data_IF_872251065339
#
_entry.id   IF_872251065339
#
_cell.length_a   1.000
_cell.length_b   1.000
_cell.length_c   1.000
_cell.angle_alpha   90.00
_cell.angle_beta   90.00
_cell.angle_gamma   90.00
#
_symmetry.space_group_name_H-M   'P 1'
#
loop_
_entity.id
_entity.type
_entity.pdbx_description
1 polymer ?
#
# COMPACT_ATOMS: atom_id res chain seq x y z
N UNK A 1 4.27 13.66 17.84
CA UNK A 1 5.11 13.07 17.05
C UNK A 1 6.39 13.71 16.75
N UNK A 2 7.30 12.56 16.70
CA UNK A 2 9.11 13.04 16.49
C UNK A 2 9.10 12.64 15.53
N UNK A 3 10.78 13.38 14.67
CA UNK A 3 11.38 12.88 13.61
C UNK A 3 12.68 11.93 14.36
N UNK A 4 12.74 10.84 14.03
CA UNK A 4 14.49 9.86 14.50
C UNK A 4 14.96 10.40 13.44
N UNK A 5 16.27 10.81 13.86
CA UNK A 5 17.42 10.57 12.94
C UNK A 5 18.34 9.81 13.32
N UNK A 6 19.59 8.60 13.06
CA UNK A 6 20.17 7.83 12.99
C UNK A 6 21.41 7.70 12.27
N UNK A 7 22.34 7.37 12.57
CA UNK A 7 23.39 7.14 11.25
C UNK A 7 24.17 6.04 11.38
N UNK A 8 23.65 4.94 12.26
CA UNK A 8 23.92 3.69 12.65
C UNK A 8 24.96 3.78 13.98
N UNK A 9 25.18 4.53 14.85
CA UNK A 9 25.98 4.74 15.82
C UNK A 9 25.26 5.71 16.85
N UNK A 10 25.71 5.23 17.75
CA UNK A 10 25.26 5.78 19.00
C UNK A 10 23.78 6.42 19.35
N UNK A 11 23.80 7.60 19.85
CA UNK A 11 21.78 7.93 19.96
C UNK A 11 21.29 8.21 18.84
N UNK A 12 20.04 7.99 18.98
CA UNK A 12 18.99 8.49 18.07
C UNK A 12 18.83 9.92 18.43
N UNK A 13 18.98 10.67 17.60
CA UNK A 13 18.73 12.47 17.32
C UNK A 13 17.05 12.48 17.47
N UNK A 14 16.46 13.36 17.65
CA UNK A 14 14.91 13.85 18.31
C UNK A 14 14.81 15.20 18.14
N UNK A 15 13.71 15.40 17.02
CA UNK A 15 12.99 16.70 17.20
C UNK A 15 11.46 16.27 17.29
N UNK A 16 10.82 16.79 17.83
CA UNK A 16 9.44 17.01 18.04
C UNK A 16 9.01 17.99 17.22
N UNK A 17 7.64 17.48 16.12
CA UNK A 17 7.47 18.44 15.49
C UNK A 17 6.68 19.21 15.19
N UNK A 18 6.44 20.48 14.98
CA UNK A 18 5.26 21.59 15.42
C UNK A 18 4.74 22.51 14.42
N UNK A 19 3.88 22.82 14.29
CA UNK A 19 2.79 23.44 13.56
C UNK A 19 2.09 24.32 14.59
N UNK A 20 2.62 25.88 14.10
CA UNK A 20 2.21 26.86 14.67
C UNK A 20 2.28 26.64 16.08
N UNK A 21 3.29 26.31 16.77
CA UNK A 21 4.04 26.78 17.85
C UNK A 21 3.21 25.49 18.35
N UNK A 22 2.54 24.56 18.38
CA UNK A 22 2.09 23.51 18.76
C UNK A 22 2.40 22.21 18.81
N UNK A 23 2.66 21.05 19.08
CA UNK A 23 3.18 19.46 18.79
C UNK A 23 2.03 19.29 17.44
N UNK A 24 2.24 18.80 16.43
CA UNK A 24 1.57 18.24 15.10
C UNK A 24 0.72 17.08 15.97
N UNK A 25 -0.35 16.73 15.97
CA UNK A 25 -1.45 15.77 15.80
C UNK A 25 -1.47 14.77 14.49
N UNK A 26 -1.31 13.61 14.87
CA UNK A 26 -1.67 12.70 13.58
C UNK A 26 -3.18 12.08 14.32
N UNK A 27 -4.46 12.17 13.20
CA UNK A 27 -5.12 11.59 13.80
C UNK A 27 -5.54 10.23 13.56
N UNK A 28 -5.06 9.40 12.19
CA UNK A 28 -5.08 8.20 11.83
C UNK A 28 -3.84 7.86 11.61
N UNK A 29 -2.79 7.66 11.33
CA UNK A 29 -1.82 6.65 11.13
C UNK A 29 -0.47 7.54 10.23
N UNK A 30 0.89 7.39 10.56
CA UNK A 30 1.43 7.24 9.79
C UNK A 30 2.37 6.02 9.37
N UNK A 31 1.97 6.10 8.18
CA UNK A 31 2.52 5.05 6.90
C UNK A 31 3.51 5.06 6.06
N UNK A 32 3.64 5.75 5.71
CA UNK A 32 4.67 6.57 4.72
C UNK A 32 5.11 7.96 4.89
N UNK A 33 6.93 8.15 4.98
CA UNK A 33 7.37 8.99 4.59
C UNK A 33 7.95 9.23 3.17
N UNK A 34 8.17 10.89 2.52
CA UNK A 34 8.95 11.14 1.85
C UNK A 34 10.15 12.13 2.34
N UNK A 35 11.15 11.42 1.64
CA UNK A 35 12.77 12.19 2.42
C UNK A 35 13.43 12.52 0.63
N UNK A 36 12.65 13.59 0.40
CA UNK A 36 13.38 14.74 -0.94
C UNK A 36 15.10 15.34 -0.74
N UNK A 37 15.75 16.03 -1.76
CA UNK A 37 16.60 16.95 -1.69
C UNK A 37 16.61 17.50 -0.25
N UNK A 38 15.70 18.19 -0.10
CA UNK A 38 15.76 19.58 1.10
C UNK A 38 14.87 19.33 1.87
N UNK A 39 13.52 18.64 1.96
CA UNK A 39 12.38 18.49 3.07
C UNK A 39 12.08 16.95 3.78
N UNK A 40 11.28 16.89 4.19
CA UNK A 40 10.70 15.16 4.23
C UNK A 40 9.40 15.92 4.50
N UNK A 41 8.76 15.01 4.32
CA UNK A 41 7.12 15.20 3.72
C UNK A 41 6.46 13.89 5.06
N UNK A 42 5.46 14.59 5.67
CA UNK A 42 4.99 13.07 6.46
C UNK A 42 3.35 13.23 5.92
N UNK A 43 2.38 12.31 5.79
CA UNK A 43 1.28 12.00 5.55
C UNK A 43 0.58 11.47 6.83
N UNK A 44 -0.64 12.52 7.57
CA UNK A 44 -1.10 11.65 8.28
C UNK A 44 -2.18 11.02 6.85
N UNK A 45 -1.79 9.81 7.34
CA UNK A 45 -2.10 8.63 6.27
C UNK A 45 -3.94 7.69 6.73
N UNK A 46 -4.59 7.96 5.68
CA UNK A 46 -5.61 7.58 5.32
C UNK A 46 -5.68 6.12 5.38
N UNK A 47 -5.54 5.29 6.90
CA UNK A 47 -5.96 4.11 7.23
C UNK A 47 -6.41 4.16 8.76
N UNK A 48 -7.48 3.07 8.45
CA UNK A 48 -8.24 3.02 9.98
C UNK A 48 -7.45 2.12 10.76
N UNK A 49 -7.04 2.68 12.36
CA UNK A 49 -6.91 1.88 13.31
C UNK A 49 -8.62 0.97 13.96
N UNK A 50 -8.74 -0.16 13.51
CA UNK A 50 -9.95 -0.97 14.24
C UNK A 50 -9.66 -1.53 15.35
N UNK A 51 -10.42 -0.91 15.98
CA UNK A 51 -10.98 -1.56 17.78
C UNK A 51 -10.81 -2.15 17.70
N UNK A 52 -11.19 -3.52 16.66
CA UNK A 52 -10.93 -5.28 16.77
C UNK A 52 -9.58 -5.38 16.52
N UNK A 53 -8.59 -5.36 15.68
CA UNK A 53 -7.17 -5.46 16.02
C UNK A 53 -6.41 -4.67 17.45
N UNK A 54 -6.84 -3.95 17.97
CA UNK A 54 -6.70 -3.78 19.36
C UNK A 54 -6.96 -4.95 20.76
N UNK A 55 -8.07 -5.69 20.35
CA UNK A 55 -8.49 -6.10 21.35
C UNK A 55 -8.03 -7.93 20.90
N UNK A 56 -7.31 -8.56 21.84
CA UNK A 56 -7.33 -10.21 21.94
C UNK A 56 -8.13 -11.05 21.37
N UNK A 57 -7.55 -11.95 20.33
CA UNK A 57 -8.32 -12.93 19.81
C UNK A 57 -8.92 -13.86 20.67
N UNK A 58 -10.41 -13.75 21.07
CA UNK A 58 -10.88 -14.61 21.75
C UNK A 58 -12.50 -15.08 21.67
N UNK A 59 -12.08 -16.90 21.45
CA UNK A 59 -13.23 -17.19 20.93
C UNK A 59 -14.08 -17.62 21.01
N UNK A 60 -15.13 -16.94 22.22
CA UNK A 60 -16.41 -16.88 22.54
C UNK A 60 -17.56 -16.78 22.43
N UNK A 61 -19.07 -17.17 21.80
CA UNK A 61 -19.77 -16.68 21.17
C UNK A 61 -20.50 -15.43 21.79
N UNK A 62 -20.35 -15.28 22.77
CA UNK A 62 -20.79 -14.28 23.66
C UNK A 62 -19.95 -12.70 22.82
N UNK A 63 -18.75 -13.27 22.97
CA UNK A 63 -17.62 -12.27 22.36
C UNK A 63 -17.52 -11.70 21.49
N UNK A 64 -18.05 -12.65 20.18
CA UNK A 64 -18.14 -12.35 18.92
C UNK A 64 -19.57 -11.38 18.63
N UNK A 65 -20.34 -11.31 19.53
CA UNK A 65 -21.42 -10.46 19.48
C UNK A 65 -21.63 -9.45 19.98
N UNK A 66 -20.07 -9.34 20.85
CA UNK A 66 -19.77 -8.32 21.55
C UNK A 66 -18.85 -7.19 20.40
N UNK A 67 -18.18 -7.91 20.03
CA UNK A 67 -17.31 -7.31 18.46
C UNK A 67 -18.19 -7.16 17.51
N UNK A 68 -19.08 -7.74 17.28
CA UNK A 68 -19.77 -7.38 16.19
C UNK A 68 -20.36 -5.75 16.22
N UNK A 69 -21.02 -5.83 17.42
CA UNK A 69 -21.51 -4.60 18.46
C UNK A 69 -20.46 -3.37 18.19
N UNK A 70 -19.47 -3.56 18.81
CA UNK A 70 -18.26 -2.84 18.68
C UNK A 70 -18.11 -2.55 17.20
N UNK A 71 -17.81 -3.05 16.16
CA UNK A 71 -17.35 -2.49 15.14
C UNK A 71 -18.64 -1.91 14.46
N UNK A 72 -19.67 -1.96 14.51
CA UNK A 72 -20.90 -1.55 14.21
C UNK A 72 -21.09 -0.04 14.68
N UNK A 73 -20.81 0.06 16.24
CA UNK A 73 -21.17 1.08 16.70
C UNK A 73 -19.83 2.14 16.70
N UNK A 74 -18.73 1.88 16.58
CA UNK A 74 -17.88 2.53 16.59
C UNK A 74 -16.67 2.78 15.77
N UNK A 75 -16.74 1.98 14.63
CA UNK A 75 -16.11 1.71 13.44
C UNK A 75 -16.48 3.42 12.19
N UNK A 76 -15.65 3.91 11.86
CA UNK A 76 -15.74 4.84 10.88
C UNK A 76 -15.17 5.15 9.58
N UNK A 77 -15.63 5.79 8.67
CA UNK A 77 -14.75 5.77 7.77
C UNK A 77 -13.50 6.75 7.98
N UNK A 78 -12.43 6.40 7.14
CA UNK A 78 -11.25 7.20 7.26
C UNK A 78 -11.24 8.89 6.71
N UNK A 79 -10.66 9.66 7.63
CA UNK A 79 -10.77 10.95 7.11
C UNK A 79 -10.65 11.04 5.59
N UNK A 80 -11.55 12.04 5.38
CA UNK A 80 -10.95 12.27 3.40
C UNK A 80 -10.61 13.18 2.61
N UNK A 81 -9.90 13.99 3.86
CA UNK A 81 -8.85 14.72 3.76
C UNK A 81 -7.51 14.58 4.29
N UNK A 82 -6.64 14.60 3.64
CA UNK A 82 -5.20 13.64 3.89
C UNK A 82 -4.66 15.82 4.60
N UNK A 83 -3.92 15.64 5.45
CA UNK A 83 -2.73 16.35 6.68
C UNK A 83 -1.26 15.74 5.92
N UNK A 84 -0.47 17.10 5.00
CA UNK A 84 0.81 16.73 4.99
C UNK A 84 1.72 17.50 5.61
N UNK A 85 2.00 17.33 5.78
CA UNK A 85 3.12 18.51 7.05
C UNK A 85 4.85 17.93 6.56
N UNK A 86 5.25 19.45 6.04
CA UNK A 86 6.30 19.69 5.23
C UNK A 86 7.28 19.81 6.31
N UNK A 87 8.66 19.27 6.04
CA UNK A 87 9.72 19.78 7.19
C UNK A 87 10.95 19.75 6.53
N UNK A 88 11.34 21.34 6.30
CA UNK A 88 13.11 21.74 5.90
C UNK A 88 14.17 20.77 6.81
N UNK A 89 14.98 19.86 6.31
CA UNK A 89 15.79 19.09 5.87
C UNK A 89 16.81 19.73 6.99
N UNK A 90 17.12 20.89 6.65
CA UNK A 90 18.50 21.36 6.99
C UNK A 90 18.13 22.42 8.46
N UNK A 91 16.76 22.38 8.23
CA UNK A 91 16.31 22.76 10.23
C UNK A 91 16.27 21.68 11.10
N UNK A 92 16.71 20.49 10.74
CA UNK A 92 17.03 19.25 11.14
C UNK A 92 18.24 19.33 12.22
N UNK A 93 18.43 20.45 13.32
CA UNK A 93 19.53 21.18 13.96
C UNK A 93 19.89 20.20 14.77
N UNK A 94 20.80 19.66 15.42
CA UNK A 94 21.05 18.61 17.04
C UNK A 94 21.36 19.62 18.15
N UNK A 95 21.15 21.34 18.05
CA UNK A 95 21.03 21.95 19.25
C UNK A 95 19.78 22.32 19.86
N UNK A 96 18.33 21.84 18.66
CA UNK A 96 17.14 22.31 19.32
C UNK A 96 16.06 20.96 18.98
N UNK A 97 15.62 20.75 20.26
CA UNK A 97 14.66 19.58 20.75
C UNK A 97 13.67 19.69 19.76
N UNK A 98 12.90 20.60 18.62
CA UNK A 98 12.05 20.31 17.83
C UNK A 98 12.30 21.38 16.41
N UNK A 99 11.31 20.61 15.73
CA UNK A 99 11.61 21.68 13.91
C UNK A 99 10.05 22.05 13.77
N UNK A 100 9.71 23.20 13.14
CA UNK A 100 8.83 23.46 12.37
C UNK A 100 8.61 22.91 11.00
N UNK A 101 6.77 22.61 11.00
CA UNK A 101 6.61 22.13 9.69
C UNK A 101 5.59 23.00 8.77
N UNK A 102 5.52 23.18 7.65
CA UNK A 102 4.53 23.73 7.14
C UNK A 102 3.65 22.61 7.12
N UNK A 103 1.70 23.05 6.52
CA UNK A 103 0.56 22.09 6.52
C UNK A 103 -0.08 22.17 5.75
N UNK A 104 -0.36 21.26 4.59
CA UNK A 104 -1.30 21.71 3.53
C UNK A 104 -2.14 20.11 4.09
N UNK A 105 -3.64 21.11 3.44
CA UNK A 105 -4.22 19.51 3.15
C UNK A 105 -4.63 19.51 1.54
N UNK A 106 -4.78 18.11 1.55
CA UNK A 106 -5.03 17.98 -0.15
C UNK A 106 -6.65 16.98 0.37
N UNK A 107 -7.55 17.11 -0.49
CA UNK A 107 -8.79 16.58 -0.77
C UNK A 107 -8.65 15.61 -1.30
N UNK A 108 -9.43 14.61 -0.76
CA UNK A 108 -9.37 13.38 -0.90
C UNK A 108 -8.21 12.04 0.14
N UNK A 109 -9.01 11.05 0.24
CA UNK A 109 -7.92 10.08 1.44
C UNK A 109 -6.46 9.67 0.67
N UNK A 110 -5.46 9.76 0.87
CA UNK A 110 -4.48 8.78 0.32
C UNK A 110 -3.52 7.61 1.37
N UNK A 111 -3.26 6.23 1.21
CA UNK A 111 -2.56 5.45 1.69
C UNK A 111 -1.06 5.64 1.37
N UNK A 112 -0.53 5.77 0.05
CA UNK A 112 -0.03 5.50 -0.07
C UNK A 112 1.00 7.10 -1.45
N UNK A 113 1.87 7.41 -1.04
CA UNK A 113 2.70 8.97 -2.18
C UNK A 113 4.03 8.51 -2.54
N UNK A 114 4.61 9.36 -3.53
CA UNK A 114 5.89 9.55 -3.59
C UNK A 114 6.00 10.98 -3.84
N UNK A 115 7.46 11.31 -3.98
CA UNK A 115 7.87 12.44 -3.78
C UNK A 115 8.72 12.61 -5.16
N UNK A 116 9.11 13.77 -5.75
CA UNK A 116 10.56 13.89 -6.43
C UNK A 116 11.49 14.34 -5.59
N UNK A 117 12.80 13.75 -5.77
CA UNK A 117 14.09 13.99 -5.28
C UNK A 117 14.33 15.31 -5.70
N UNK A 118 14.51 15.88 -6.55
CA UNK A 118 14.62 17.13 -6.25
C UNK A 118 13.18 18.24 -6.35
N UNK A 119 13.72 19.43 -5.73
CA UNK A 119 12.47 20.32 -5.44
C UNK A 119 13.45 21.72 -5.86
N UNK A 120 13.34 22.24 -7.09
CA UNK A 120 14.05 23.34 -7.40
C UNK A 120 13.01 24.25 -7.35
N UNK A 121 13.79 25.91 -6.47
CA UNK A 121 12.56 27.15 -6.36
C UNK A 121 11.56 26.67 -5.20
N UNK A 122 12.43 25.62 -4.67
CA UNK A 122 11.50 25.20 -3.28
C UNK A 122 10.21 24.61 -3.66
N UNK A 123 10.20 23.72 -4.80
CA UNK A 123 8.42 23.34 -5.20
C UNK A 123 8.69 21.62 -5.15
N UNK A 124 7.99 21.09 -3.94
CA UNK A 124 8.06 20.08 -4.01
C UNK A 124 6.60 19.07 -4.66
N UNK A 125 6.75 18.24 -5.45
CA UNK A 125 6.03 17.40 -6.47
C UNK A 125 5.89 16.64 -5.88
N UNK A 126 4.32 15.90 -5.32
CA UNK A 126 4.02 14.62 -4.52
C UNK A 126 3.28 13.99 -5.58
N UNK A 127 2.79 12.85 -5.84
CA UNK A 127 2.41 12.04 -6.27
C UNK A 127 1.60 10.98 -5.53
N UNK A 128 0.55 10.84 -5.46
CA UNK A 128 -0.53 10.34 -4.55
C UNK A 128 -1.76 9.69 -5.32
N UNK A 129 -1.80 8.15 -4.69
CA UNK A 129 -2.77 7.11 -4.90
C UNK A 129 -4.01 7.71 -3.85
N UNK A 130 -5.39 8.29 -4.14
CA UNK A 130 -6.22 8.19 -3.70
C UNK A 130 -7.22 7.39 -3.53
N UNK A 131 -7.43 6.66 -1.98
CA UNK A 131 -8.13 5.67 -2.12
C UNK A 131 -9.69 5.85 -1.62
N UNK A 132 -10.27 6.52 -2.68
CA UNK A 132 -11.61 7.18 -2.66
C UNK A 132 -12.82 5.88 -2.16
N UNK A 133 -13.38 6.11 -0.72
CA UNK A 133 -13.97 5.47 -0.60
C UNK A 133 -13.94 3.63 0.57
N UNK A 134 -12.21 3.60 0.69
CA UNK A 134 -12.47 2.40 0.48
C UNK A 134 -10.51 2.49 1.48
N UNK A 135 -10.25 1.04 1.82
CA UNK A 135 -9.10 0.85 2.90
C UNK A 135 -8.38 -0.66 2.87
N UNK A 136 -7.07 -0.70 2.89
CA UNK A 136 -6.64 -1.52 2.23
C UNK A 136 -6.74 -2.54 4.11
N UNK A 137 -7.16 -1.67 4.80
CA UNK A 137 -6.89 -2.63 6.16
C UNK A 137 -8.36 -2.60 6.70
N UNK A 138 -9.53 -2.53 5.89
CA UNK A 138 -10.93 -3.22 5.90
C UNK A 138 -11.04 -4.43 5.47
N UNK A 139 -11.06 -5.50 6.47
CA UNK A 139 -11.22 -7.19 5.61
C UNK A 139 -12.59 -7.27 6.31
N UNK A 140 -13.03 -8.79 5.17
CA UNK A 140 -14.08 -9.24 5.15
C UNK A 140 -14.50 -9.54 6.38
N UNK A 141 -15.06 -9.76 7.16
CA UNK A 141 -15.06 -10.38 8.72
C UNK A 141 -16.22 -11.79 8.59
N UNK A 142 -16.18 -12.55 9.46
CA UNK A 142 -17.25 -13.44 9.92
C UNK A 142 -18.70 -12.61 10.02
N UNK A 143 -18.49 -11.42 10.58
CA UNK A 143 -20.20 -10.93 10.86
C UNK A 143 -20.50 -10.28 9.12
N UNK A 144 -20.15 -10.11 8.29
CA UNK A 144 -20.36 -9.84 7.10
C UNK A 144 -21.23 -10.82 6.17
N UNK A 145 -21.19 -12.48 6.79
CA UNK A 145 -21.99 -13.48 6.39
C UNK A 145 -23.17 -13.66 7.43
N UNK A 146 -23.11 -12.85 8.51
CA UNK A 146 -24.15 -13.44 9.46
C UNK A 146 -25.44 -12.85 9.59
N UNK A 147 -26.19 -12.36 8.50
CA UNK A 147 -27.58 -11.70 8.15
C UNK A 147 -28.50 -13.35 8.01
N UNK A 148 -29.57 -13.01 9.26
CA UNK A 148 -29.64 -14.50 9.25
C UNK A 148 -31.08 -14.71 8.50
N UNK A 149 -31.22 -13.36 7.74
CA UNK A 149 -32.14 -13.81 6.83
C UNK A 149 -32.10 -14.08 5.07
N UNK A 150 -30.75 -14.37 5.27
CA UNK A 150 -29.99 -14.60 4.10
C UNK A 150 -29.23 -15.89 3.95
N UNK A 151 -30.24 -16.81 4.51
CA UNK A 151 -30.11 -18.90 4.42
C UNK A 151 -29.57 -18.90 2.99
N UNK A 152 -29.21 -18.24 2.03
CA UNK A 152 -29.08 -19.11 0.62
C UNK A 152 -27.57 -19.54 0.38
N UNK A 153 -27.27 -20.76 -0.43
CA UNK A 153 -26.34 -20.95 -0.48
C UNK A 153 -25.27 -20.30 -0.94
N UNK A 154 -25.41 -19.51 -1.63
CA UNK A 154 -24.25 -18.24 -1.99
C UNK A 154 -23.28 -17.76 -0.99
N UNK A 155 -24.26 -17.52 0.22
CA UNK A 155 -23.43 -17.35 1.55
C UNK A 155 -23.08 -18.05 2.10
N UNK A 156 -23.07 -19.46 1.93
CA UNK A 156 -21.91 -20.14 2.52
C UNK A 156 -20.82 -20.50 1.60
N UNK A 157 -20.91 -20.22 0.20
CA UNK A 157 -19.48 -20.13 -0.77
C UNK A 157 -18.97 -18.97 -0.53
N UNK A 158 -19.73 -17.57 0.00
CA UNK A 158 -18.82 -16.65 0.25
C UNK A 158 -17.51 -16.75 1.52
N UNK A 159 -17.90 -17.40 2.16
CA UNK A 159 -17.08 -17.62 3.56
C UNK A 159 -15.82 -17.97 3.32
N UNK A 160 -15.23 -18.40 1.91
CA UNK A 160 -13.48 -18.36 1.91
C UNK A 160 -13.19 -17.03 1.63
N UNK A 161 -14.02 -16.11 1.36
CA UNK A 161 -13.82 -14.54 1.26
C UNK A 161 -13.45 -14.04 2.75
N UNK A 162 -13.45 -14.53 3.84
CA UNK A 162 -13.40 -14.28 5.09
C UNK A 162 -11.71 -14.05 4.91
N UNK A 163 -11.29 -13.04 5.67
CA UNK A 163 -10.15 -12.53 5.59
C UNK A 163 -9.37 -12.12 4.52
N UNK A 164 -10.37 -11.96 3.24
CA UNK A 164 -9.77 -11.12 1.86
C UNK A 164 -10.26 -9.74 2.37
N UNK A 165 -9.75 -8.78 1.61
CA UNK A 165 -9.68 -7.57 1.79
C UNK A 165 -10.66 -6.62 0.76
N UNK A 166 -11.67 -5.72 1.50
CA UNK A 166 -13.15 -5.40 1.05
C UNK A 166 -12.93 -4.44 0.09
N UNK A 167 -13.31 -4.20 -1.22
CA UNK A 167 -13.61 -3.89 -2.05
C UNK A 167 -14.17 -2.12 -2.09
N UNK A 168 -13.49 -1.33 -3.28
CA UNK A 168 -13.71 -0.64 -2.89
C UNK A 168 -15.35 0.50 -3.35
N UNK A 169 -15.34 0.99 -2.36
CA UNK A 169 -17.28 2.18 -2.55
C UNK A 169 -17.38 3.23 -3.65
N UNK A 170 -16.03 3.55 -3.96
CA UNK A 170 -16.09 4.71 -5.32
C UNK A 170 -14.68 4.52 -6.27
N UNK A 171 -15.11 4.92 -7.19
CA UNK A 171 -13.45 4.80 -7.77
C UNK A 171 -12.63 6.01 -7.71
N UNK A 172 -11.01 5.51 -7.54
CA UNK A 172 -10.41 6.09 -6.97
C UNK A 172 -9.69 6.98 -8.25
N UNK A 173 -8.65 7.96 -7.63
CA UNK A 173 -8.27 8.42 -8.83
C UNK A 173 -6.19 8.70 -8.28
N UNK A 174 -5.26 9.16 -8.97
CA UNK A 174 -3.82 9.75 -8.92
C UNK A 174 -4.06 10.40 -9.43
N UNK A 175 -3.37 11.67 -8.29
CA UNK A 175 -3.02 13.10 -8.01
C UNK A 175 -1.35 13.38 -8.34
N UNK A 176 -0.95 14.41 -8.54
CA UNK A 176 0.39 15.12 -8.47
C UNK A 176 -0.24 16.58 -8.47
N UNK A 177 0.55 16.84 -7.45
CA UNK A 177 1.09 18.39 -6.54
C UNK A 177 1.76 18.94 -6.31
N UNK A 178 1.39 20.20 -6.96
CA UNK A 178 3.06 21.29 -6.96
C UNK A 178 2.51 22.06 -5.67
N UNK A 179 3.55 21.77 -4.57
CA UNK A 179 3.53 22.71 -2.97
C UNK A 179 4.55 23.34 -3.11
N UNK A 180 4.80 24.65 -2.88
CA UNK A 180 5.84 25.44 -2.04
C UNK A 180 6.14 25.00 -0.96
N UNK A 181 7.44 24.50 -0.97
CA UNK A 181 7.69 23.99 0.81
C UNK A 181 8.12 25.29 1.71
N UNK A 182 8.40 25.57 1.60
CA UNK A 182 8.75 27.35 2.10
C UNK A 182 7.33 27.51 2.86
N UNK A 183 6.15 28.02 1.97
CA UNK A 183 5.06 28.63 2.48
C UNK A 183 4.10 27.34 2.32
N UNK A 184 4.18 26.25 2.48
CA UNK A 184 3.00 25.46 1.75
C UNK A 184 1.48 25.60 1.33
N UNK A 185 2.10 26.54 0.62
CA UNK A 185 0.83 26.62 -0.28
C UNK A 185 1.35 26.07 -1.71
N UNK A 186 -0.60 25.74 -2.29
CA UNK A 186 -0.80 24.43 -3.36
C UNK A 186 -0.76 25.46 -4.64
N UNK A 187 0.88 25.06 -5.29
CA UNK A 187 0.88 26.12 -6.72
C UNK A 187 0.07 25.44 -7.73
N UNK A 188 -0.12 23.97 -7.96
CA UNK A 188 -0.65 23.27 -8.92
C UNK A 188 -1.24 22.22 -8.33
N UNK A 189 -2.53 21.37 -8.71
CA UNK A 189 -2.81 20.43 -9.20
C UNK A 189 -3.34 19.94 -10.07
N UNK A 190 -2.54 18.47 -10.29
CA UNK A 190 -3.30 17.67 -11.70
C UNK A 190 -4.09 16.44 -11.30
N UNK A 191 -4.32 16.04 -11.32
CA UNK A 191 -5.77 14.56 -10.90
C UNK A 191 -6.31 13.93 -12.08
N UNK A 192 -6.60 12.67 -11.69
CA UNK A 192 -6.42 11.45 -13.36
C UNK A 192 -7.49 10.32 -12.42
N UNK A 193 -8.53 9.80 -13.68
CA UNK A 193 -9.19 8.43 -13.14
C UNK A 193 -10.00 8.20 -14.02
N UNK A 194 -9.70 6.95 -14.13
CA UNK A 194 -10.76 6.28 -15.29
C UNK A 194 -11.34 4.58 -14.67
N UNK A 195 -12.41 4.51 -15.31
CA UNK A 195 -13.37 4.00 -14.63
C UNK A 195 -13.54 2.61 -14.99
N UNK A 196 -12.51 2.41 -15.45
CA UNK A 196 -12.55 0.84 -16.03
C UNK A 196 -11.04 0.10 -15.34
N UNK A 197 -9.82 1.43 -14.59
CA UNK A 197 -8.60 0.73 -14.48
C UNK A 197 -8.69 1.34 -12.80
N UNK A 198 -9.12 2.27 -11.96
CA UNK A 198 -8.22 2.90 -11.44
C UNK A 198 -9.68 2.38 -10.24
N UNK A 199 -10.01 1.46 -10.23
CA UNK A 199 -10.72 0.82 -8.56
C UNK A 199 -9.67 0.06 -7.84
N UNK A 200 -9.36 0.29 -6.63
CA UNK A 200 -8.84 -0.19 -5.44
C UNK A 200 -7.10 -0.23 -5.66
N UNK A 201 -6.82 0.97 -5.73
CA UNK A 201 -5.03 0.88 -6.14
C UNK A 201 -4.32 0.63 -5.08
N UNK A 202 -3.19 -0.14 -4.92
CA UNK A 202 -3.27 -0.63 -3.45
C UNK A 202 -1.40 -0.28 -3.36
N UNK A 203 -0.61 -1.14 -4.39
CA UNK A 203 0.72 -0.94 -4.11
C UNK A 203 1.49 -0.24 -5.57
N UNK A 204 2.66 0.67 -5.62
CA UNK A 204 3.07 0.60 -6.59
C UNK A 204 4.62 0.25 -7.06
N UNK A 205 5.61 0.76 -8.39
CA UNK A 205 6.31 0.09 -8.51
C UNK A 205 6.41 1.37 -9.66
N UNK A 206 7.79 1.76 -9.40
CA UNK A 206 8.74 3.01 -10.20
C UNK A 206 10.37 2.66 -10.24
N UNK A 207 10.93 3.32 -11.70
CA UNK A 207 12.39 3.35 -12.18
C UNK A 207 12.71 4.06 -10.57
N UNK A 208 13.78 2.76 -9.60
CA UNK A 208 14.43 3.89 -8.80
C UNK A 208 15.79 3.45 -8.41
N UNK A 209 16.27 2.37 -9.30
CA UNK A 209 17.95 2.30 -9.35
C UNK A 209 18.57 2.52 -10.99
N UNK A 210 19.20 3.48 -11.33
CA UNK A 210 19.35 5.08 -9.87
C UNK A 210 18.25 5.47 -9.78
N UNK A 211 18.25 6.03 -8.58
CA UNK A 211 17.16 6.86 -8.10
C UNK A 211 16.80 8.13 -8.74
N UNK A 212 15.47 8.05 -9.36
CA UNK A 212 15.53 9.26 -10.51
C UNK A 212 15.18 10.75 -9.90
N UNK A 213 15.48 12.25 -10.36
CA UNK A 213 15.41 13.09 -9.75
C UNK A 213 13.94 13.50 -10.05
N UNK A 214 13.20 13.39 -10.91
CA UNK A 214 11.83 13.15 -11.05
C UNK A 214 11.11 11.77 -11.35
N UNK A 215 10.10 11.69 -11.11
CA UNK A 215 9.26 10.81 -11.22
C UNK A 215 8.23 11.01 -12.59
N UNK A 216 8.57 9.75 -13.42
CA UNK A 216 7.63 9.89 -15.37
C UNK A 216 6.98 8.95 -15.17
N UNK A 217 7.21 7.52 -14.91
CA UNK A 217 6.12 6.58 -14.66
C UNK A 217 5.85 6.19 -13.68
N UNK A 218 4.54 5.73 -13.51
CA UNK A 218 4.92 4.94 -11.63
C UNK A 218 4.05 4.34 -12.29
N UNK A 219 3.87 2.48 -11.90
CA UNK A 219 3.19 1.62 -12.51
C UNK A 219 2.44 1.14 -10.95
N UNK A 220 0.96 1.22 -11.07
CA UNK A 220 0.12 0.74 -10.31
C UNK A 220 -0.52 -0.30 -9.79
N UNK A 221 -0.66 -1.08 -9.10
CA UNK A 221 -1.60 -2.73 -8.90
C UNK A 221 -3.03 -1.68 -8.63
N UNK A 222 -4.05 -1.49 -9.33
CA UNK A 222 -5.75 -1.65 -8.73
C UNK A 222 -6.10 -3.21 -8.97
N UNK A 223 -6.55 -3.71 -7.19
CA UNK A 223 -7.29 -4.29 -7.38
C UNK A 223 -8.42 -4.50 -8.00
N UNK A 224 -9.16 -3.80 -8.66
CA UNK A 224 -10.27 -3.63 -9.37
C UNK A 224 -11.63 -3.34 -8.31
N UNK A 225 -12.69 -4.27 -8.27
CA UNK A 225 -14.07 -4.10 -7.90
C UNK A 225 -15.01 -5.37 -8.06
N UNK A 226 -15.70 -5.83 -7.31
CA UNK A 226 -16.48 -6.85 -7.34
C UNK A 226 -17.34 -7.06 -6.16
N UNK A 227 -18.67 -7.60 -6.55
CA UNK A 227 -19.93 -7.45 -5.58
C UNK A 227 -19.26 -8.32 -4.74
N UNK A 228 -18.73 -9.16 -4.72
CA UNK A 228 -18.61 -10.49 -3.44
C UNK A 228 -17.78 -9.99 -2.45
N UNK A 229 -16.79 -8.79 -2.66
CA UNK A 229 -15.73 -8.05 -1.94
C UNK A 229 -16.63 -6.98 -1.00
N UNK A 230 -17.96 -6.54 -1.84
CA UNK A 230 -18.84 -5.51 -1.15
C UNK A 230 -20.00 -5.64 0.03
N UNK A 231 -19.45 -5.71 0.70
CA UNK A 231 -20.27 -5.95 1.80
C UNK A 231 -21.05 -4.86 2.56
N UNK A 232 -22.38 -5.27 3.56
CA UNK A 232 -23.40 -4.10 4.11
C UNK A 232 -22.77 -2.89 4.86
N UNK A 233 -21.62 -3.79 5.63
CA UNK A 233 -21.04 -2.71 6.59
C UNK A 233 -20.05 -1.62 5.14
N UNK A 234 -19.55 -1.72 4.28
CA UNK A 234 -18.68 -1.14 3.43
C UNK A 234 -19.80 -0.07 3.10
N UNK A 235 -20.78 -0.40 2.62
CA UNK A 235 -22.28 0.26 2.09
C UNK A 235 -22.40 1.48 3.29
N UNK A 236 -22.91 1.18 4.53
CA UNK A 236 -22.77 1.87 5.93
C UNK A 236 -21.92 2.80 5.80
N UNK A 237 -20.36 2.49 6.18
CA UNK A 237 -19.40 3.50 6.27
C UNK A 237 -19.22 4.50 5.32
N UNK A 238 -19.89 4.44 3.78
CA UNK A 238 -19.14 5.01 2.87
C UNK A 238 -20.24 5.41 1.93
N UNK A 239 -21.46 4.83 2.26
CA UNK A 239 -22.77 5.78 1.58
C UNK A 239 -22.89 7.14 1.65
N UNK A 240 -22.40 7.52 2.41
CA UNK A 240 -22.31 9.61 2.22
C UNK A 240 -20.78 10.46 1.83
N UNK A 241 -19.97 9.55 1.93
CA UNK A 241 -18.81 9.62 1.44
C UNK A 241 -18.83 11.21 0.48
N UNK A 242 -17.58 12.02 1.52
CA UNK A 242 -17.95 13.81 0.71
C UNK A 242 -17.63 13.61 -0.46
N UNK A 243 -16.65 12.94 -1.03
CA UNK A 243 -16.14 13.23 -2.03
C UNK A 243 -16.86 11.85 -3.41
N UNK A 244 -17.56 11.41 -3.09
CA UNK A 244 -18.70 10.64 -4.02
C UNK A 244 -18.66 10.90 -5.61
N UNK A 245 -18.12 10.64 -6.53
CA UNK A 245 -17.83 10.66 -8.05
C UNK A 245 -19.31 9.56 -8.35
N UNK A 246 -19.41 8.38 -8.30
CA UNK A 246 -20.35 7.41 -9.04
C UNK A 246 -21.62 7.16 -7.45
N UNK A 247 -22.71 7.29 -8.17
CA UNK A 247 -24.35 7.14 -7.47
C UNK A 247 -23.74 5.70 -6.91
N UNK A 248 -25.05 4.91 -5.63
CA UNK A 248 -24.94 4.15 -5.18
C UNK A 248 -25.41 2.77 -6.47
N UNK A 249 -26.14 2.95 -7.07
CA UNK A 249 -26.76 2.69 -8.45
C UNK A 249 -25.86 1.78 -9.26
N UNK A 250 -25.40 3.30 -9.49
CA UNK A 250 -23.56 3.08 -10.73
C UNK A 250 -22.75 1.83 -10.23
N UNK A 251 -22.54 2.48 -8.70
CA UNK A 251 -21.52 1.55 -8.12
C UNK A 251 -21.44 -0.37 -8.36
N UNK A 252 -23.30 -0.20 -7.64
CA UNK A 252 -23.99 -1.81 -8.00
C UNK A 252 -23.98 -2.26 -9.12
N UNK A 253 -23.87 -1.61 -10.04
CA UNK A 253 -23.97 -2.42 -11.89
C UNK A 253 -22.71 -2.49 -11.69
N UNK A 254 -21.81 -1.81 -11.48
CA UNK A 254 -20.09 -1.80 -12.02
C UNK A 254 -19.88 -3.12 -10.98
N UNK A 255 -20.12 -3.19 -9.59
CA UNK A 255 -19.43 -4.00 -9.06
C UNK A 255 -20.20 -5.79 -9.54
N UNK A 256 -21.42 -5.66 -9.66
CA UNK A 256 -21.93 -6.51 -10.74
C UNK A 256 -21.04 -7.12 -11.90
N UNK A 257 -21.27 -5.80 -12.63
CA UNK A 257 -20.18 -6.83 -13.83
C UNK A 257 -18.94 -6.84 -13.38
N UNK A 258 -17.85 -6.47 -12.60
CA UNK A 258 -16.57 -6.69 -11.98
C UNK A 258 -15.86 -5.41 -12.70
N UNK A 259 -14.82 -5.42 -12.15
CA UNK A 259 -13.79 -4.41 -12.75
C UNK A 259 -12.34 -5.91 -12.25
N UNK A 260 -11.55 -6.09 -13.29
CA UNK A 260 -10.48 -7.24 -12.79
C UNK A 260 -9.40 -6.26 -12.30
N UNK A 261 -8.38 -6.95 -11.36
CA UNK A 261 -7.31 -6.79 -10.83
C UNK A 261 -6.26 -6.05 -12.66
N UNK A 262 -5.43 -4.94 -12.41
CA UNK A 262 -4.77 -4.44 -13.25
C UNK A 262 -3.75 -3.96 -12.62
N UNK A 263 -2.34 -4.13 -14.12
CA UNK A 263 -1.41 -2.95 -14.24
C UNK A 263 -1.46 -2.36 -14.61
N UNK A 264 -1.48 -0.89 -14.13
CA UNK A 264 -1.35 0.53 -15.24
C UNK A 264 -0.02 1.08 -15.14
N UNK A 265 0.26 1.86 -15.97
CA UNK A 265 1.23 2.78 -16.24
C UNK A 265 0.71 4.39 -16.37
N UNK A 266 0.94 5.19 -15.15
CA UNK A 266 0.51 6.32 -14.65
C UNK A 266 1.99 7.10 -15.46
N UNK A 267 2.15 7.72 -16.22
CA UNK A 267 2.81 9.09 -16.71
C UNK A 267 2.84 10.51 -16.49
N UNK A 268 3.60 11.30 -16.16
CA UNK A 268 3.82 12.42 -15.66
C UNK A 268 4.31 13.32 -16.85
N UNK A 269 3.93 13.87 -17.27
CA UNK A 269 4.45 15.19 -17.92
C UNK A 269 5.14 15.90 -17.16
N UNK A 270 6.55 16.53 -17.60
CA UNK A 270 7.16 17.74 -17.56
C UNK A 270 6.34 19.08 -16.97
N UNK A 271 6.49 19.54 -16.21
CA UNK A 271 5.63 20.67 -15.71
C UNK A 271 5.67 21.69 -16.76
N UNK A 272 6.46 21.78 -17.06
CA UNK A 272 7.09 22.76 -18.63
C UNK A 272 6.86 22.57 -19.85
N UNK A 273 6.34 21.53 -20.23
CA UNK A 273 5.51 20.72 -21.39
C UNK A 273 4.72 20.62 -21.25
N UNK A 274 3.74 20.90 -20.51
CA UNK A 274 2.18 21.38 -20.87
C UNK A 274 2.04 22.68 -20.04
N UNK A 275 0.51 23.18 -20.67
CA UNK A 275 -0.15 24.35 -20.20
C UNK A 275 -0.74 24.15 -18.69
N UNK A 276 -0.52 25.70 -18.02
CA UNK A 276 -1.39 25.00 -16.72
C UNK A 276 -2.90 25.11 -16.35
N UNK A 277 -3.79 24.68 -18.05
CA UNK A 277 -5.23 24.89 -18.23
C UNK A 277 -5.13 22.57 -18.80
N UNK A 278 -3.68 21.90 -18.89
CA UNK A 278 -3.79 20.86 -19.48
C UNK A 278 -3.22 20.07 -18.02
N UNK A 279 -3.90 18.81 -17.85
CA UNK A 279 -3.79 17.85 -16.97
C UNK A 279 -1.82 17.31 -17.45
N UNK A 280 -1.31 16.55 -16.55
CA UNK A 280 0.28 16.47 -16.59
C UNK A 280 -0.01 15.09 -16.68
N UNK A 281 -1.06 14.15 -16.02
CA UNK A 281 -1.19 12.64 -15.53
C UNK A 281 -1.84 12.14 -16.70
N UNK A 282 -1.50 11.08 -17.54
CA UNK A 282 -1.69 10.20 -18.82
C UNK A 282 -1.77 8.79 -18.06
N UNK A 283 -2.73 7.87 -18.56
CA UNK A 283 -2.16 6.21 -18.31
C UNK A 283 -2.33 5.94 -20.07
N UNK A 284 -1.23 5.79 -20.15
CA UNK A 284 -0.78 5.72 -21.41
C UNK A 284 -0.65 3.77 -21.71
N UNK A 285 -0.73 2.86 -21.05
CA UNK A 285 -0.72 1.39 -20.65
C UNK A 285 -1.27 0.65 -19.80
N UNK A 286 -2.09 -0.23 -20.23
CA UNK A 286 -2.77 -0.99 -18.68
C UNK A 286 -3.02 -2.36 -19.51
N UNK A 287 -2.71 -3.17 -18.67
CA UNK A 287 -2.91 -4.93 -18.65
C UNK A 287 -3.67 -5.22 -17.74
N UNK A 288 -4.99 -5.30 -17.56
CA UNK A 288 -6.00 -6.61 -17.24
C UNK A 288 -5.67 -7.66 -16.97
N UNK A 289 -5.46 -8.11 -15.74
CA UNK A 289 -5.44 -9.18 -15.19
C UNK A 289 -6.86 -10.18 -15.43
N UNK A 290 -6.95 -11.50 -15.61
CA UNK A 290 -8.16 -12.00 -15.89
C UNK A 290 -8.76 -12.48 -14.49
N UNK A 291 -10.03 -12.93 -14.54
CA UNK A 291 -11.01 -12.63 -13.35
C UNK A 291 -10.33 -13.77 -12.30
N UNK A 292 -10.96 -13.52 -11.03
CA UNK A 292 -10.01 -14.22 -10.15
C UNK A 292 -8.26 -14.17 -9.92
N UNK A 293 -7.84 -13.43 -10.32
CA UNK A 293 -6.77 -13.24 -10.05
C UNK A 293 -6.29 -12.18 -9.26
N UNK A 294 -5.41 -12.01 -8.21
CA UNK A 294 -5.06 -11.36 -7.34
C UNK A 294 -3.55 -10.80 -7.55
N UNK A 295 -3.48 -10.13 -7.55
CA UNK A 295 -1.61 -9.57 -7.82
C UNK A 295 -0.98 -8.81 -6.85
N UNK A 296 -0.05 -8.60 -6.34
CA UNK A 296 0.20 -7.95 -5.64
C UNK A 296 2.11 -7.54 -5.58
N UNK A 297 3.01 -6.78 -4.59
CA UNK A 297 3.74 -6.73 -5.13
C UNK A 297 4.68 -6.04 -6.02
N UNK A 298 4.35 -5.62 -7.07
CA UNK A 298 4.80 -5.35 -8.31
C UNK A 298 6.37 -4.47 -8.35
N UNK A 299 7.26 -4.58 -8.56
CA UNK A 299 8.95 -4.51 -8.57
C UNK A 299 9.28 -4.19 -9.96
N UNK A 300 9.60 -2.38 -10.18
CA UNK A 300 10.93 -1.78 -11.42
C UNK A 300 12.10 -2.98 -10.92
N UNK A 301 12.52 -3.53 -12.32
CA UNK A 301 13.74 -4.23 -12.42
C UNK A 301 14.44 -3.55 -13.71
N UNK A 302 15.26 -2.95 -13.60
CA UNK A 302 16.47 -1.91 -14.61
C UNK A 302 16.81 -2.78 -15.78
N UNK A 303 16.53 -2.78 -16.82
CA UNK A 303 17.41 -3.92 -17.84
C UNK A 303 18.67 -3.72 -17.91
N UNK A 304 19.31 -2.39 -17.65
CA UNK A 304 20.45 -1.92 -17.34
C UNK A 304 20.61 -0.34 -16.73
N UNK A 305 21.93 0.50 -16.83
CA UNK A 305 22.02 1.52 -15.81
C UNK A 305 21.30 2.86 -16.63
N UNK A 306 20.69 2.91 -17.00
CA UNK A 306 20.02 3.96 -18.70
C UNK A 306 19.00 4.81 -17.41
N UNK A 307 18.84 4.41 -15.96
CA UNK A 307 17.75 5.39 -15.39
C UNK A 307 16.11 6.24 -16.28
N UNK A 308 16.00 5.28 -17.37
CA UNK A 308 14.94 5.17 -17.94
C UNK A 308 13.90 4.69 -17.39
N UNK A 309 12.79 5.57 -17.07
CA UNK A 309 11.42 4.96 -16.31
C UNK A 309 10.76 3.21 -17.00
N UNK A 310 10.67 3.72 -18.54
CA UNK A 310 10.24 2.39 -18.90
C UNK A 310 11.09 1.20 -19.16
N UNK A 311 12.78 1.61 -19.36
CA UNK A 311 14.19 0.76 -19.71
C UNK A 311 14.01 -0.48 -18.47
N UNK A 312 13.51 -1.61 -18.78
CA UNK A 312 12.99 -2.57 -17.39
C UNK A 312 11.87 -3.06 -17.70
N UNK A 313 11.69 -4.03 -16.96
CA UNK A 313 10.46 -4.76 -16.23
C UNK A 313 9.92 -4.34 -15.69
N UNK A 314 8.50 -5.13 -15.36
CA UNK A 314 7.84 -5.15 -14.08
C UNK A 314 7.71 -6.36 -13.56
N UNK A 315 8.13 -6.80 -12.94
CA UNK A 315 7.74 -8.15 -12.05
C UNK A 315 6.63 -8.32 -10.66
N UNK A 316 6.19 -8.85 -11.05
CA UNK A 316 4.35 -8.98 -9.74
C UNK A 316 4.38 -10.24 -9.60
N UNK A 317 4.08 -10.91 -8.14
CA UNK A 317 3.84 -11.75 -7.92
C UNK A 317 1.62 -12.11 -7.77
N UNK A 318 1.74 -12.79 -8.20
CA UNK A 318 0.45 -13.16 -9.02
C UNK A 318 -0.61 -14.09 -7.93
N UNK A 319 -1.43 -14.52 -7.31
CA UNK A 319 -2.08 -15.36 -6.45
C UNK A 319 -3.51 -15.62 -7.34
N UNK A 320 -3.75 -17.01 -7.83
CA UNK A 320 -5.34 -17.42 -8.37
C UNK A 320 -5.37 -19.03 -7.88
N UNK A 321 -6.49 -19.38 -8.47
CA UNK A 321 -7.31 -20.15 -7.99
C UNK A 321 -7.99 -20.82 -8.93
N UNK A 322 -7.70 -21.90 -9.78
CA UNK A 322 -8.77 -22.57 -11.00
C UNK A 322 -9.38 -23.88 -10.42
N UNK A 323 -9.42 -23.99 -9.09
CA UNK A 323 -9.89 -25.11 -8.27
C UNK A 323 -9.02 -26.62 -8.86
N UNK A 324 -8.25 -26.28 -9.39
CA UNK A 324 -7.47 -27.63 -10.02
C UNK A 324 -6.43 -27.96 -8.74
N UNK A 325 -5.77 -29.30 -8.70
CA UNK A 325 -5.11 -29.53 -7.82
C UNK A 325 -3.77 -29.39 -8.56
N UNK A 326 -3.46 -29.03 -10.06
CA UNK A 326 -2.19 -29.31 -10.53
C UNK A 326 -1.85 -28.19 -10.39
N UNK A 327 -1.84 -26.58 -9.86
CA UNK A 327 -1.65 -25.26 -9.88
C UNK A 327 -1.45 -25.27 -7.99
N UNK A 328 -0.34 -24.89 -7.44
CA UNK A 328 -0.54 -23.63 -5.81
C UNK A 328 -1.26 -22.59 -6.28
N UNK A 329 -1.19 -22.10 -7.48
CA UNK A 329 -1.87 -20.56 -7.58
C UNK A 329 -1.15 -19.62 -7.90
N UNK A 330 -0.03 -19.77 -7.51
CA UNK A 330 1.12 -18.79 -6.84
C UNK A 330 2.22 -18.99 -8.58
N UNK A 331 2.25 -17.48 -8.86
CA UNK A 331 3.55 -17.29 -10.29
C UNK A 331 3.89 -15.99 -9.79
N UNK A 332 4.87 -15.43 -10.98
CA UNK A 332 5.75 -14.71 -11.08
C UNK A 332 5.31 -14.31 -12.50
N UNK A 333 4.93 -13.38 -12.37
CA UNK A 333 4.99 -12.50 -14.24
C UNK A 333 5.41 -11.55 -13.81
N UNK A 334 6.26 -11.30 -15.46
CA UNK A 334 7.47 -10.14 -15.92
C UNK A 334 6.69 -9.80 -17.00
N UNK A 335 6.53 -8.25 -16.64
CA UNK A 335 6.19 -7.79 -17.81
C UNK A 335 7.14 -6.91 -18.78
N UNK A 336 7.65 -6.68 -19.83
CA UNK A 336 7.93 -5.24 -20.25
C UNK A 336 7.58 -3.98 -19.68
N UNK A 337 8.42 -3.04 -19.22
CA UNK A 337 7.56 -2.13 -18.49
C UNK A 337 7.18 -0.87 -19.89
N UNK A 338 7.77 -0.89 -21.36
CA UNK A 338 7.46 -0.29 -22.36
C UNK A 338 5.95 -0.89 -22.91
N UNK A 339 5.45 -1.31 -22.89
CA UNK A 339 4.36 -2.27 -23.57
C UNK A 339 3.34 -3.22 -22.30
N UNK A 340 3.24 -2.70 -21.13
CA UNK A 340 2.03 -4.03 -20.97
C UNK A 340 0.87 -4.51 -21.60
N UNK A 341 0.24 -3.74 -22.43
CA UNK A 341 -1.02 -4.41 -23.08
C UNK A 341 -0.26 -6.11 -24.27
N UNK A 342 0.80 -5.87 -23.98
CA UNK A 342 1.46 -7.22 -24.63
C UNK A 342 1.51 -8.11 -23.81
N UNK A 343 0.63 -7.96 -22.94
CA UNK A 343 1.13 -9.40 -21.36
C UNK A 343 2.36 -9.42 -20.79
N UNK A 344 2.16 -10.31 -19.98
CA UNK A 344 3.43 -10.87 -19.12
C UNK A 344 4.30 -11.51 -20.45
N UNK A 345 5.60 -11.01 -20.46
CA UNK A 345 6.68 -11.60 -21.69
C UNK A 345 7.08 -12.99 -21.12
N UNK A 346 7.08 -13.43 -19.77
CA UNK A 346 7.32 -14.32 -18.77
C UNK A 346 6.44 -14.79 -18.07
N UNK A 347 5.70 -16.03 -17.38
CA UNK A 347 4.65 -16.72 -16.40
C UNK A 347 6.41 -17.59 -15.98
N UNK A 348 6.55 -17.58 -14.48
CA UNK A 348 7.14 -18.56 -13.75
C UNK A 348 6.37 -19.37 -12.37
N UNK A 349 6.51 -20.52 -12.81
CA UNK A 349 6.06 -21.24 -11.49
C UNK A 349 6.77 -22.58 -11.40
N UNK A 350 5.84 -23.24 -9.68
CA UNK A 350 6.87 -24.25 -9.60
C UNK A 350 6.25 -24.58 -8.96
N UNK A 351 5.42 -26.22 -8.71
CA UNK A 351 4.38 -26.84 -7.69
C UNK A 351 5.06 -26.83 -6.02
N UNK A 352 6.08 -26.38 -5.75
CA UNK A 352 6.54 -26.22 -4.20
C UNK A 352 7.01 -24.95 -3.93
N UNK A 353 6.57 -23.66 -5.09
CA UNK A 353 6.64 -22.20 -4.83
C UNK A 353 5.41 -22.01 -4.14
N UNK A 354 5.04 -22.18 -3.06
CA UNK A 354 4.20 -21.77 -2.03
C UNK A 354 4.38 -20.58 -1.23
N UNK A 355 3.94 -19.33 -2.02
CA UNK A 355 4.10 -17.90 -1.48
C UNK A 355 2.98 -17.38 -0.58
N UNK A 356 3.14 -17.09 0.70
CA UNK A 356 1.73 -16.31 0.74
C UNK A 356 1.44 -15.12 0.80
N UNK A 357 0.55 -14.45 0.79
CA UNK A 357 0.05 -12.85 0.69
C UNK A 357 1.16 -11.84 1.05
N UNK A 358 1.55 -11.39 -0.34
CA UNK A 358 2.91 -10.41 -0.47
C UNK A 358 2.12 -8.51 -0.65
N UNK A 359 2.48 -8.10 0.10
CA UNK A 359 2.73 -6.35 0.22
C UNK A 359 3.87 -5.76 -0.89
N UNK A 360 4.91 -5.34 -0.77
CA UNK A 360 5.61 -5.17 -0.63
C UNK A 360 6.79 -5.76 -1.58
N UNK A 361 7.65 -5.69 -2.77
CA UNK A 361 8.78 -6.50 -2.85
C UNK A 361 10.24 -5.18 -3.21
N UNK A 362 11.51 -5.24 -3.17
CA UNK A 362 12.46 -5.13 -3.24
C UNK A 362 13.40 -5.92 -4.78
N UNK A 363 14.10 -5.22 -5.56
CA UNK A 363 15.27 -5.68 -6.15
C UNK A 363 15.96 -5.50 -5.92
N UNK A 364 17.14 -6.48 -5.86
CA UNK A 364 19.03 -6.70 -5.33
C UNK A 364 19.46 -7.17 -7.03
N UNK A 365 20.06 -6.45 -7.36
CA UNK A 365 20.77 -7.22 -8.83
C UNK A 365 21.77 -7.72 -8.31
N UNK A 366 21.88 -8.14 -7.56
CA UNK A 366 23.16 -8.88 -6.51
C UNK A 366 22.63 -9.53 -5.76
N UNK A 367 22.67 -10.89 -4.95
CA UNK A 367 22.88 -11.20 -3.99
C UNK A 367 24.51 -11.20 -3.15
N UNK A 368 24.70 -10.16 -1.86
CA UNK A 368 25.92 -10.41 -1.62
C UNK A 368 25.64 -10.40 0.09
N UNK A 369 26.74 -10.72 0.67
CA UNK A 369 27.02 -10.67 2.01
C UNK A 369 26.67 -9.34 2.45
N UNK A 370 25.89 -9.17 3.47
CA UNK A 370 25.72 -8.45 4.45
C UNK A 370 26.76 -7.21 4.83
N UNK A 371 27.14 -5.86 4.55
CA UNK A 371 28.57 -5.23 4.84
C UNK A 371 28.59 -3.95 6.23
N UNK A 372 26.90 -4.19 6.27
CA UNK A 372 26.66 -3.23 7.67
C UNK A 372 27.15 -4.19 8.76
N UNK A 373 27.33 -3.04 10.07
CA UNK A 373 28.35 -3.27 11.42
C UNK A 373 27.08 -3.50 12.56
N UNK A 374 26.53 -3.16 11.96
CA UNK A 374 25.41 -2.64 13.11
C UNK A 374 24.42 -4.48 13.21
N UNK A 375 23.94 -4.78 14.11
CA UNK A 375 23.33 -6.06 14.20
C UNK A 375 22.41 -6.44 15.43
N UNK A 376 21.35 -6.14 15.44
CA UNK A 376 20.27 -6.56 16.35
C UNK A 376 20.18 -8.19 16.12
N UNK A 377 20.52 -9.44 17.38
CA UNK A 377 20.77 -10.38 17.76
C UNK A 377 19.06 -10.38 17.79
N UNK A 378 18.48 -11.60 16.69
CA UNK A 378 17.14 -11.81 17.10
C UNK A 378 16.38 -12.55 18.43
N UNK A 379 17.52 -13.39 18.75
CA UNK A 379 16.51 -13.89 19.95
C UNK A 379 17.14 -13.26 21.23
N UNK A 380 17.87 -11.65 21.03
CA UNK A 380 17.95 -10.84 22.77
C UNK A 380 17.14 -9.96 21.96
N UNK A 381 16.34 -9.74 20.79
CA UNK A 381 15.42 -8.65 20.76
C UNK A 381 14.14 -9.13 21.03
N UNK A 382 13.79 -10.35 20.51
CA UNK A 382 12.42 -11.02 20.79
C UNK A 382 11.86 -12.28 21.84
N UNK A 383 13.25 -12.78 22.70
CA UNK A 383 12.90 -13.71 23.09
C UNK A 383 11.89 -12.71 24.70
N UNK A 384 11.86 -12.09 24.93
CA UNK A 384 11.02 -11.38 26.24
C UNK A 384 9.53 -11.60 25.53
N UNK A 385 8.84 -11.50 24.57
CA UNK A 385 8.28 -11.32 23.91
C UNK A 385 7.34 -12.97 23.37
N UNK A 386 8.58 -13.28 22.92
CA UNK A 386 8.22 -14.94 22.39
C UNK A 386 7.85 -15.62 23.39
N UNK A 387 8.18 -15.58 24.28
CA UNK A 387 8.23 -16.53 25.92
C UNK A 387 6.24 -16.57 26.30
N UNK A 388 5.68 -15.39 25.62
CA UNK A 388 4.56 -15.05 26.45
C UNK A 388 3.58 -15.17 24.92
N UNK A 389 4.16 -15.86 23.73
CA UNK A 389 3.00 -16.06 23.04
C UNK A 389 2.81 -17.94 23.12
N UNK A 390 1.98 -18.40 21.94
CA UNK A 390 1.69 -19.33 21.80
C UNK A 390 2.43 -21.05 21.09
N UNK A 391 2.55 -21.98 22.01
CA UNK A 391 3.64 -22.86 21.57
C UNK A 391 3.70 -22.81 20.31
N UNK A 392 3.27 -23.10 19.28
CA UNK A 392 3.40 -23.36 17.58
C UNK A 392 4.33 -21.59 17.93
N UNK A 393 4.15 -20.35 17.67
CA UNK A 393 5.11 -19.36 18.08
C UNK A 393 6.64 -19.15 18.12
N UNK A 394 6.17 -19.52 19.07
CA UNK A 394 7.63 -19.99 20.01
C UNK A 394 8.28 -21.48 19.67
N UNK A 395 7.87 -22.33 19.07
CA UNK A 395 8.74 -23.29 18.08
C UNK A 395 8.66 -22.49 16.72
N UNK A 396 8.20 -21.91 16.24
CA UNK A 396 8.84 -21.61 15.16
C UNK A 396 10.17 -20.72 15.06
N UNK A 397 10.22 -19.70 15.99
CA UNK A 397 11.23 -19.14 16.78
C UNK A 397 12.55 -19.98 16.78
N UNK A 398 12.20 -20.85 17.93
CA UNK A 398 13.28 -21.58 18.45
C UNK A 398 14.13 -22.73 17.41
N UNK A 399 12.89 -23.20 16.28
CA UNK A 399 13.46 -23.93 14.92
C UNK A 399 14.21 -23.39 14.13
N UNK A 400 13.48 -22.49 13.92
CA UNK A 400 13.84 -21.76 12.34
C UNK A 400 13.99 -20.01 12.70
N UNK A 401 13.76 -19.44 13.26
CA UNK A 401 14.16 -17.93 13.67
C UNK A 401 15.50 -17.84 14.33
N UNK A 402 15.96 -18.13 15.23
CA UNK A 402 16.89 -18.55 16.13
C UNK A 402 18.12 -19.12 15.67
N UNK A 403 17.87 -20.41 15.67
CA UNK A 403 18.89 -21.04 14.85
C UNK A 403 19.69 -20.21 13.21
N UNK A 404 18.93 -19.55 12.14
CA UNK A 404 18.33 -19.60 11.06
C UNK A 404 18.58 -20.52 9.98
N UNK A 405 18.05 -21.43 10.66
CA UNK A 405 18.00 -22.60 9.05
C UNK A 405 17.21 -22.26 8.23
N UNK A 406 17.89 -22.01 7.15
CA UNK A 406 17.27 -22.08 5.62
C UNK A 406 16.56 -23.13 5.32
N UNK A 407 15.23 -22.81 4.87
CA UNK A 407 14.48 -24.29 3.91
C UNK A 407 15.21 -25.05 3.49
N UNK A 408 15.17 -26.58 3.63
CA UNK A 408 16.01 -27.65 3.43
C UNK A 408 15.69 -27.61 1.64
N UNK A 409 16.87 -27.93 1.33
CA UNK A 409 16.84 -27.88 -0.27
C UNK A 409 16.62 -29.32 -0.39
N UNK A 410 15.76 -30.06 -1.38
CA UNK A 410 15.57 -31.26 -1.96
C UNK A 410 16.43 -31.93 -2.08
N UNK A 411 18.11 -31.78 -2.20
CA UNK A 411 19.10 -32.33 -1.93
C UNK A 411 19.32 -33.10 -0.30
N UNK A 412 18.54 -32.96 0.89
CA UNK A 412 18.53 -33.52 1.98
C UNK A 412 17.20 -34.42 1.83
N UNK A 413 16.47 -34.67 0.91
CA UNK A 413 15.35 -35.54 1.29
C UNK A 413 15.79 -37.23 1.04
N UNK A 414 17.13 -37.57 0.48
CA UNK A 414 17.41 -38.67 0.11
C UNK A 414 18.11 -39.96 1.53
N UNK A 415 17.53 -39.00 2.66
CA UNK A 415 18.24 -40.40 4.12
C UNK A 415 16.63 -40.12 4.92
N UNK A 416 15.65 -40.36 4.54
CA UNK A 416 14.75 -41.04 5.47
C UNK A 416 13.75 -41.97 4.74
#
# INVERSE_FOLDING_TARGET
MDILQWDGAGNLKRWEVKYNGRSIKIKQSIHQMAVTEDYIVLLDTAFKVSVEELLPTLTNKKYQQFEKFLRNFFDRPQLSDNSFYIIRRSDLNASKSHVNAKKIIIPREAAHFLADYKNPNNLITLHLSHVCAWDAAEWISKFDFSDPRNRNLEIQELRHLYGAIAGPMDISKFGCYVINGETGDLVRKDVLMDENSTWGPAIYAYQNSPLPERLEDIYWICLGCWEDLKTKHMIHLYKDYKYRQLNLESINQITEQGRPSNLLRLHIDPQESVKKTENRLSIPDVYSFPDGYWVMSPQFIPRGNSGHSTDGYIVCLVHYGDGSSETNGNEVWIFDAANLNSGPTCKLWHPQFNVAFTIHATWLQKVEKRTGSYYIDPQKDYNDIVKQQSLEVQDLFNNWVYPKKEPKTEADCELC
#
